data_IF_292413229190
#
_entry.id   IF_292413229190
#
_cell.length_a   1.000
_cell.length_b   1.000
_cell.length_c   1.000
_cell.angle_alpha   90.00
_cell.angle_beta   90.00
_cell.angle_gamma   90.00
#
_symmetry.space_group_name_H-M   'P 1'
#
loop_
_entity.id
_entity.type
_entity.pdbx_description
1 polymer ?
#
# COMPACT_ATOMS: atom_id res chain seq x y z
N UNK A 1 9.02 9.79 -1.47
CA UNK A 1 10.40 9.30 -2.23
C UNK A 1 10.49 9.93 -3.88
N UNK A 2 11.94 10.27 -4.07
CA UNK A 2 12.05 10.59 -5.59
C UNK A 2 13.24 9.86 -6.30
N UNK A 3 13.65 8.96 -7.33
CA UNK A 3 14.50 8.39 -7.78
C UNK A 3 14.34 8.72 -9.43
N UNK A 4 15.47 8.55 -9.89
CA UNK A 4 15.18 9.16 -11.42
C UNK A 4 16.72 8.07 -11.83
N UNK A 5 16.28 7.24 -13.33
CA UNK A 5 17.01 6.89 -14.09
C UNK A 5 17.23 7.90 -15.65
N UNK A 6 18.41 7.80 -15.84
CA UNK A 6 18.58 8.72 -17.38
C UNK A 6 17.63 10.31 -16.82
N UNK A 7 17.65 10.72 -17.88
CA UNK A 7 16.89 12.20 -18.32
C UNK A 7 17.75 13.36 -18.19
N UNK A 8 18.88 13.13 -18.53
CA UNK A 8 20.03 14.50 -18.26
C UNK A 8 20.38 14.84 -19.98
N UNK A 9 21.19 15.88 -19.87
CA UNK A 9 21.33 16.67 -21.21
C UNK A 9 21.17 16.25 -22.03
N UNK A 10 21.95 15.01 -21.81
CA UNK A 10 22.32 13.72 -23.53
C UNK A 10 21.41 12.50 -23.88
N UNK A 11 20.73 12.45 -22.78
CA UNK A 11 19.87 11.50 -22.59
C UNK A 11 18.56 11.82 -23.63
N UNK A 12 17.87 10.75 -24.31
CA UNK A 12 16.47 11.03 -24.88
C UNK A 12 15.24 10.26 -24.43
N UNK A 13 15.52 9.91 -23.16
CA UNK A 13 14.63 8.92 -22.24
C UNK A 13 15.09 9.04 -21.10
N UNK A 14 14.04 9.28 -19.92
CA UNK A 14 14.35 9.14 -18.38
C UNK A 14 13.21 8.68 -18.20
N UNK A 15 13.49 7.78 -16.66
CA UNK A 15 12.68 7.41 -15.88
C UNK A 15 12.23 8.30 -14.38
N UNK A 16 11.39 8.65 -14.12
CA UNK A 16 11.15 8.87 -12.31
C UNK A 16 10.26 8.05 -11.56
N UNK A 17 10.68 7.84 -10.45
CA UNK A 17 10.29 6.91 -9.76
C UNK A 17 9.96 7.79 -8.55
N UNK A 18 8.37 8.05 -8.11
CA UNK A 18 8.13 9.16 -6.98
C UNK A 18 7.07 8.47 -6.08
N UNK A 19 6.71 8.97 -5.45
CA UNK A 19 5.53 8.66 -4.38
C UNK A 19 4.61 10.51 -4.42
N UNK A 20 3.49 10.67 -5.24
CA UNK A 20 2.75 12.17 -4.63
C UNK A 20 1.33 11.51 -3.74
N UNK A 21 1.14 12.81 -2.63
CA UNK A 21 0.57 12.79 -2.16
C UNK A 21 -0.54 13.65 -2.48
N UNK A 22 -1.73 13.32 -2.15
CA UNK A 22 -2.77 14.55 -2.33
C UNK A 22 -3.85 13.68 -1.27
N UNK A 23 -5.10 14.99 -1.18
CA UNK A 23 -6.76 14.73 -0.37
C UNK A 23 -7.47 14.04 -1.32
N UNK A 24 -8.15 13.24 -1.37
CA UNK A 24 -9.05 13.29 -1.49
C UNK A 24 -10.57 12.75 -1.22
N UNK A 25 -11.35 13.70 -0.99
CA UNK A 25 -12.20 13.27 -0.10
C UNK A 25 -11.99 13.34 1.82
N UNK A 26 -10.85 13.92 2.47
CA UNK A 26 -10.66 14.22 3.31
C UNK A 26 -9.68 12.65 3.92
N UNK A 27 -9.69 11.87 3.02
CA UNK A 27 -8.71 10.72 2.99
C UNK A 27 -7.36 11.29 1.93
N UNK A 28 -6.33 10.93 3.04
CA UNK A 28 -4.85 11.11 2.41
C UNK A 28 -4.51 9.80 1.97
N UNK A 29 -4.18 10.21 0.03
CA UNK A 29 -3.60 9.13 -0.43
C UNK A 29 -2.41 9.36 -1.07
N UNK A 30 -2.42 8.45 -1.22
CA UNK A 30 -0.23 8.16 -2.14
C UNK A 30 -0.45 7.26 -3.36
N UNK A 31 0.31 7.59 -4.32
CA UNK A 31 0.68 6.99 -5.47
C UNK A 31 1.96 7.17 -5.38
N UNK A 32 2.46 6.06 -5.73
CA UNK A 32 3.69 5.58 -6.01
C UNK A 32 3.68 4.82 -7.26
N UNK A 33 4.45 5.72 -8.30
CA UNK A 33 4.72 4.85 -10.32
C UNK A 33 5.89 5.55 -9.97
N UNK A 34 6.33 4.92 -11.79
CA UNK A 34 7.27 5.10 -12.24
C UNK A 34 6.64 5.92 -13.22
N UNK A 35 7.65 7.06 -13.96
CA UNK A 35 6.87 7.84 -14.45
C UNK A 35 8.23 7.88 -16.03
N UNK A 36 7.92 7.16 -17.53
CA UNK A 36 8.55 7.61 -18.60
C UNK A 36 8.43 8.84 -19.38
N UNK A 37 9.53 9.46 -19.35
CA UNK A 37 9.78 10.52 -20.45
C UNK A 37 10.65 10.38 -21.76
N UNK A 38 10.11 11.24 -22.81
CA UNK A 38 10.90 11.54 -23.97
C UNK A 38 11.40 12.96 -24.17
N UNK A 39 12.71 12.68 -24.99
CA UNK A 39 12.99 13.95 -25.12
C UNK A 39 12.70 14.56 -26.51
N UNK A 40 12.59 15.52 -26.72
CA UNK A 40 11.85 16.30 -28.14
C UNK A 40 13.07 17.53 -28.50
N UNK A 41 12.69 18.35 -29.49
CA UNK A 41 13.35 19.14 -29.90
C UNK A 41 12.55 20.62 -28.82
N UNK A 42 12.12 20.39 -28.55
CA UNK A 42 10.49 21.37 -27.43
C UNK A 42 11.04 21.02 -26.24
N UNK A 43 11.73 19.78 -25.63
CA UNK A 43 11.94 19.42 -24.06
C UNK A 43 11.47 18.12 -23.91
N UNK A 44 11.18 17.94 -22.67
CA UNK A 44 10.83 16.92 -22.21
C UNK A 44 9.11 16.93 -22.48
N UNK A 45 8.54 15.40 -22.30
CA UNK A 45 7.39 14.90 -23.00
C UNK A 45 6.90 13.72 -22.07
N UNK A 46 6.06 13.84 -20.91
CA UNK A 46 5.44 12.50 -20.49
C UNK A 46 5.03 11.79 -21.69
N UNK A 47 5.62 10.25 -21.53
CA UNK A 47 5.20 9.41 -21.93
C UNK A 47 4.28 8.04 -21.81
N UNK A 48 4.48 7.44 -20.69
CA UNK A 48 3.82 6.41 -19.81
C UNK A 48 4.13 6.76 -18.88
N UNK A 49 3.21 5.70 -17.73
CA UNK A 49 3.35 5.52 -16.51
C UNK A 49 2.90 4.32 -15.76
N UNK A 50 3.94 4.06 -14.98
CA UNK A 50 3.38 2.37 -14.05
C UNK A 50 3.02 2.70 -12.76
N UNK A 51 1.87 2.66 -12.05
CA UNK A 51 1.41 2.48 -11.01
C UNK A 51 2.05 1.29 -10.28
N UNK A 52 3.15 1.64 -9.36
CA UNK A 52 3.39 0.21 -8.64
C UNK A 52 2.85 0.21 -6.92
N UNK A 53 2.21 1.30 -6.96
CA UNK A 53 0.90 1.26 -5.49
C UNK A 53 0.26 2.61 -5.31
N UNK A 54 -0.89 2.60 -4.97
CA UNK A 54 -1.76 3.97 -4.75
C UNK A 54 -2.97 3.45 -4.04
N UNK A 55 -3.17 4.35 -3.01
CA UNK A 55 -4.34 3.80 -1.84
C UNK A 55 -4.26 5.10 -0.90
N UNK A 56 -5.24 4.58 0.36
CA UNK A 56 -4.79 5.91 1.71
C UNK A 56 -3.28 5.67 2.23
N UNK A 57 -3.21 6.37 2.60
CA UNK A 57 -1.85 6.42 3.46
C UNK A 57 -1.70 5.93 4.56
N UNK A 58 -2.85 5.50 5.08
CA UNK A 58 -2.94 4.97 6.43
C UNK A 58 -2.67 3.54 6.32
N UNK A 59 -1.66 2.79 7.08
CA UNK A 59 -1.19 1.55 7.24
C UNK A 59 -2.81 0.83 7.76
N UNK A 60 -3.05 -0.38 7.30
CA UNK A 60 -4.31 -0.63 7.82
C UNK A 60 -4.07 -1.32 9.11
N UNK A 61 -5.32 -0.81 10.27
CA UNK A 61 -4.77 -1.18 11.43
C UNK A 61 -4.70 -2.70 11.17
N UNK A 62 -4.30 -3.44 12.04
CA UNK A 62 -4.25 -4.72 12.50
C UNK A 62 -5.36 -5.16 12.95
N UNK A 63 -5.98 -5.94 12.22
CA UNK A 63 -7.45 -7.04 12.67
C UNK A 63 -6.99 -7.53 13.80
N UNK A 64 -7.68 -6.65 15.16
CA UNK A 64 -7.57 -7.25 16.31
C UNK A 64 -9.02 -8.55 16.07
N UNK A 65 -8.08 -9.70 16.27
CA UNK A 65 -8.94 -10.84 16.51
C UNK A 65 -9.20 -10.96 18.42
N UNK A 66 -10.84 -10.47 18.22
CA UNK A 66 -11.26 -10.22 19.45
C UNK A 66 -11.25 -11.10 20.23
N UNK A 67 -11.47 -12.44 20.35
CA UNK A 67 -12.19 -13.71 20.45
C UNK A 67 -10.51 -14.00 21.40
N UNK A 68 -10.41 -13.24 22.26
CA UNK A 68 -9.47 -13.44 23.42
C UNK A 68 -10.23 -14.54 24.56
N UNK A 69 -10.49 -15.51 23.78
CA UNK A 69 -11.17 -16.73 24.83
C UNK A 69 -10.39 -17.54 25.31
N UNK A 70 -10.27 -17.43 27.15
CA UNK A 70 -9.38 -17.87 27.56
C UNK A 70 -9.34 -19.83 27.19
N UNK A 71 -8.08 -20.26 27.86
CA UNK A 71 -7.99 -21.80 28.13
C UNK A 71 -9.28 -22.58 28.55
N UNK A 72 -9.52 -22.10 30.24
CA UNK A 72 -10.22 -22.09 31.12
C UNK A 72 -12.03 -21.64 30.90
N UNK A 73 -11.99 -21.14 29.37
CA UNK A 73 -13.63 -20.13 29.59
C UNK A 73 -14.39 -21.37 29.24
N UNK A 74 -15.84 -20.88 29.04
CA UNK A 74 -16.93 -21.98 28.87
C UNK A 74 -16.66 -21.94 26.92
N UNK A 75 -16.92 -22.95 26.55
CA UNK A 75 -16.81 -22.95 24.99
C UNK A 75 -17.87 -22.16 24.34
N UNK A 76 -17.70 -21.44 23.39
CA UNK A 76 -18.29 -20.22 22.60
C UNK A 76 -19.64 -20.98 22.01
N UNK A 77 -19.46 -22.85 22.07
CA UNK A 77 -20.58 -23.40 20.85
C UNK A 77 -21.47 -23.70 21.87
N UNK A 78 -21.60 -23.47 23.06
CA UNK A 78 -22.87 -23.77 23.97
C UNK A 78 -22.82 -25.21 24.76
N UNK A 79 -21.50 -26.17 24.45
CA UNK A 79 -21.63 -27.04 25.07
C UNK A 79 -21.45 -27.45 26.51
N UNK A 80 -21.00 -26.22 27.29
CA UNK A 80 -21.07 -25.88 28.35
C UNK A 80 -19.51 -26.87 29.21
N UNK A 81 -18.49 -26.95 28.58
CA UNK A 81 -17.26 -27.32 28.62
C UNK A 81 -16.26 -26.35 28.51
N UNK A 82 -15.00 -26.35 29.52
CA UNK A 82 -13.96 -25.61 28.95
C UNK A 82 -13.58 -25.33 27.59
N UNK A 83 -12.86 -24.50 26.84
CA UNK A 83 -12.37 -24.05 25.61
C UNK A 83 -11.39 -25.05 25.21
N UNK A 84 -10.26 -25.37 26.26
CA UNK A 84 -9.20 -26.46 26.23
C UNK A 84 -10.24 -27.56 25.89
N UNK A 85 -10.72 -28.08 26.68
CA UNK A 85 -11.82 -29.37 26.25
C UNK A 85 -12.70 -29.29 25.17
N UNK A 86 -12.76 -28.45 24.42
CA UNK A 86 -13.43 -28.62 23.13
C UNK A 86 -12.48 -28.08 21.96
N UNK A 87 -13.36 -26.90 21.64
CA UNK A 87 -12.43 -26.29 20.31
C UNK A 87 -11.18 -25.14 20.66
N UNK A 88 -10.60 -25.53 21.82
CA UNK A 88 -8.73 -24.78 22.34
C UNK A 88 -7.85 -25.78 21.80
N UNK A 89 -8.28 -26.96 20.73
CA UNK A 89 -7.21 -28.17 20.57
C UNK A 89 -5.71 -27.15 19.40
#
# INVERSE_FOLDING_TARGET
MLQVEAGGEQDRKGLVEFIAHYDMGGVKQHHHEVSGFVRTDDGWLFRDGKVLHSGPSEKPKPVVNELKIGRNDPCHCGSGKKFKKCHGA
#
